data_IF_378052570657
#
_entry.id   IF_378052570657
#
_cell.length_a   1.000
_cell.length_b   1.000
_cell.length_c   1.000
_cell.angle_alpha   90.00
_cell.angle_beta   90.00
_cell.angle_gamma   90.00
#
_symmetry.space_group_name_H-M   'P 1'
#
loop_
_entity.id
_entity.type
_entity.pdbx_description
1 polymer ?
#
# COMPACT_ATOMS: atom_id res chain seq x y z
N UNK A 1 18.35 6.74 -14.13
CA UNK A 1 17.00 7.12 -14.88
C UNK A 1 17.09 8.43 -15.80
N UNK A 2 16.27 8.07 -16.71
CA UNK A 2 16.22 9.16 -18.06
C UNK A 2 14.94 9.36 -18.24
N UNK A 3 14.79 10.29 -19.28
CA UNK A 3 13.89 11.17 -19.65
C UNK A 3 13.37 10.33 -21.03
N UNK A 4 11.78 10.16 -20.69
CA UNK A 4 10.97 8.98 -21.59
C UNK A 4 10.55 10.15 -22.29
N UNK A 5 10.55 9.79 -23.67
CA UNK A 5 9.97 10.38 -24.99
C UNK A 5 8.36 9.42 -25.29
N UNK A 6 7.33 10.42 -25.00
CA UNK A 6 6.05 10.24 -24.70
C UNK A 6 5.98 10.13 -26.59
N UNK A 7 6.44 10.66 -27.64
CA UNK A 7 5.99 10.03 -28.86
C UNK A 7 6.28 8.61 -29.19
N UNK A 8 7.23 8.26 -28.71
CA UNK A 8 7.12 6.86 -28.78
C UNK A 8 6.26 6.07 -28.11
N UNK A 9 5.31 6.22 -27.03
CA UNK A 9 4.46 5.55 -26.48
C UNK A 9 3.01 5.99 -26.28
N UNK A 10 2.22 5.54 -27.29
CA UNK A 10 0.88 6.04 -27.72
C UNK A 10 0.09 5.48 -26.77
N UNK A 11 0.34 4.30 -26.19
CA UNK A 11 -0.15 3.32 -24.79
C UNK A 11 -0.30 4.54 -23.59
N UNK A 12 0.48 5.22 -23.37
CA UNK A 12 0.16 6.06 -22.13
C UNK A 12 -1.10 6.90 -22.20
N UNK A 13 -1.93 6.95 -23.56
CA UNK A 13 -3.44 7.42 -23.63
C UNK A 13 -4.45 6.96 -22.49
N UNK A 14 -3.99 5.32 -22.61
CA UNK A 14 -4.50 4.57 -22.13
C UNK A 14 -4.68 4.45 -20.52
N UNK A 15 -3.53 5.32 -19.33
CA UNK A 15 -3.58 5.43 -18.09
C UNK A 15 -4.71 6.15 -18.01
N UNK A 16 -5.12 6.11 -16.51
CA UNK A 16 -5.92 6.64 -15.70
C UNK A 16 -5.54 7.86 -15.65
N UNK A 17 -6.26 9.12 -15.63
CA UNK A 17 -5.82 10.87 -15.42
C UNK A 17 -5.18 11.15 -14.43
N UNK A 18 -5.28 10.59 -13.13
CA UNK A 18 -4.68 10.61 -11.92
C UNK A 18 -2.93 10.27 -11.75
N UNK A 19 -2.58 9.06 -12.69
CA UNK A 19 -1.72 8.37 -13.39
C UNK A 19 -0.25 9.31 -13.70
N UNK A 20 -0.69 10.44 -14.04
CA UNK A 20 0.56 11.50 -14.24
C UNK A 20 0.28 12.68 -13.36
N UNK A 21 -0.45 12.13 -12.55
CA UNK A 21 -0.14 13.55 -11.12
C UNK A 21 0.29 13.41 -10.25
N UNK A 22 0.97 11.75 -10.10
CA UNK A 22 1.53 11.48 -9.17
C UNK A 22 2.61 12.59 -8.55
N UNK A 23 3.04 12.91 -7.13
CA UNK A 23 3.90 13.55 -6.64
C UNK A 23 5.33 13.79 -6.86
N UNK A 24 5.63 12.16 -6.78
CA UNK A 24 6.99 11.97 -7.27
C UNK A 24 7.68 11.75 -8.74
N UNK A 25 6.99 12.18 -9.60
CA UNK A 25 6.92 12.56 -10.93
C UNK A 25 5.83 12.80 -11.81
N UNK A 26 5.60 14.35 -11.47
CA UNK A 26 4.38 14.62 -12.17
C UNK A 26 4.81 14.63 -13.92
N UNK A 27 3.81 13.87 -14.90
CA UNK A 27 3.49 13.98 -16.28
C UNK A 27 4.69 12.80 -16.54
N UNK A 28 4.96 12.14 -15.45
CA UNK A 28 5.59 10.30 -15.99
C UNK A 28 6.90 10.97 -16.95
N UNK A 29 8.07 11.87 -16.08
CA UNK A 29 8.92 11.87 -17.33
C UNK A 29 10.21 11.18 -17.34
N UNK A 30 9.52 10.33 -16.12
CA UNK A 30 11.47 9.81 -15.75
C UNK A 30 10.70 7.54 -15.46
N UNK A 31 8.80 7.55 -15.30
CA UNK A 31 8.61 6.65 -14.87
C UNK A 31 7.21 6.40 -15.82
N UNK A 32 6.56 5.17 -15.99
CA UNK A 32 5.31 4.82 -16.33
C UNK A 32 4.22 3.70 -15.37
N UNK A 33 3.52 4.04 -15.09
CA UNK A 33 2.64 3.28 -14.04
C UNK A 33 2.54 2.28 -14.88
N UNK A 34 2.88 0.61 -14.05
CA UNK A 34 2.83 -0.61 -14.34
C UNK A 34 1.58 -1.56 -13.80
N UNK A 35 1.36 -1.40 -12.60
CA UNK A 35 0.49 -1.76 -11.58
C UNK A 35 0.72 -1.06 -9.91
N UNK A 36 -0.04 -0.73 -9.37
CA UNK A 36 -0.37 -0.15 -7.68
C UNK A 36 -1.36 -1.10 -6.88
N UNK A 37 -1.90 -0.83 -5.76
CA UNK A 37 -1.82 -1.52 -4.70
C UNK A 37 -1.81 -1.08 -3.47
N UNK A 38 -2.64 -1.36 -2.82
CA UNK A 38 -2.74 -1.48 -1.20
C UNK A 38 -2.16 -2.64 -0.18
N UNK A 39 -1.23 -2.08 0.58
CA UNK A 39 -1.22 -3.38 1.75
C UNK A 39 -2.21 -2.96 2.98
N UNK A 40 -2.96 -4.48 3.09
CA UNK A 40 -3.65 -4.29 4.07
C UNK A 40 -3.93 -5.38 5.07
N UNK A 41 -5.29 -5.65 5.56
CA UNK A 41 -5.09 -6.94 6.65
C UNK A 41 -5.67 -7.96 6.25
N UNK A 42 -5.38 -8.92 6.41
CA UNK A 42 -5.68 -10.66 5.46
C UNK A 42 -6.08 -11.60 6.68
N UNK A 43 -6.90 -12.37 6.66
CA UNK A 43 -6.79 -12.91 8.17
C UNK A 43 -8.26 -13.95 7.47
N UNK A 44 -8.39 -15.07 8.11
CA UNK A 44 -8.95 -16.18 7.62
C UNK A 44 -10.49 -16.19 8.14
N UNK A 45 -11.46 -15.92 7.45
CA UNK A 45 -12.64 -15.49 7.97
C UNK A 45 -13.26 -17.03 7.98
N UNK A 46 -12.67 -17.73 7.89
CA UNK A 46 -13.62 -19.51 8.86
C UNK A 46 -12.95 -19.30 10.15
N UNK A 47 -12.01 -18.59 10.67
CA UNK A 47 -11.25 -19.36 11.60
C UNK A 47 -11.58 -17.75 13.06
N UNK A 48 -11.41 -16.77 12.29
CA UNK A 48 -11.45 -15.11 13.14
C UNK A 48 -13.06 -14.82 12.88
N UNK A 49 -13.64 -14.86 14.07
CA UNK A 49 -15.01 -14.80 14.59
C UNK A 49 -15.18 -13.55 14.16
N UNK A 50 -14.46 -12.23 14.36
CA UNK A 50 -14.70 -10.62 14.02
C UNK A 50 -13.59 -10.39 13.22
N UNK A 51 -14.27 -9.47 12.09
CA UNK A 51 -13.28 -8.91 11.13
C UNK A 51 -12.17 -7.88 11.91
N UNK A 52 -10.94 -7.68 11.25
CA UNK A 52 -9.85 -7.02 11.93
C UNK A 52 -10.26 -5.66 10.92
N UNK A 53 -10.59 -4.42 12.08
CA UNK A 53 -10.72 -3.23 11.32
C UNK A 53 -9.86 -1.91 11.58
N UNK A 54 -8.79 -2.30 11.87
CA UNK A 54 -7.68 -1.23 12.52
C UNK A 54 -6.27 -2.36 12.59
N UNK A 55 -5.36 -1.63 12.11
CA UNK A 55 -3.83 -1.94 12.15
C UNK A 55 -3.94 -2.04 14.06
N UNK A 56 -4.26 -1.84 14.94
CA UNK A 56 -4.46 -2.13 16.56
C UNK A 56 -4.92 -3.56 16.62
N UNK A 57 -5.69 -4.28 15.57
CA UNK A 57 -5.81 -5.84 15.88
C UNK A 57 -4.53 -6.61 15.70
N UNK A 58 -3.55 -6.01 14.64
CA UNK A 58 -2.52 -6.51 14.83
C UNK A 58 -1.46 -6.23 15.58
N UNK A 59 -0.92 -4.93 16.34
CA UNK A 59 0.03 -4.19 17.05
C UNK A 59 -0.64 -4.40 18.48
N UNK A 60 -2.06 -4.71 19.16
CA UNK A 60 -2.25 -5.43 20.46
C UNK A 60 -3.55 -6.26 19.97
N UNK A 61 -2.80 -7.63 19.89
CA UNK A 61 -4.28 -8.37 18.83
C UNK A 61 -4.62 -9.20 20.51
N UNK A 62 -6.19 -9.51 20.35
CA UNK A 62 -6.85 -10.40 21.05
C UNK A 62 -6.37 -11.40 21.66
N UNK A 63 -6.86 -12.03 22.80
CA UNK A 63 -6.20 -13.21 23.59
C UNK A 63 -6.49 -14.38 22.65
N UNK A 64 -8.05 -14.53 21.72
CA UNK A 64 -8.02 -15.41 20.68
C UNK A 64 -6.74 -15.49 19.42
N UNK A 65 -6.10 -14.70 19.33
CA UNK A 65 -5.59 -14.10 18.10
C UNK A 65 -3.81 -14.01 18.64
N UNK A 66 -3.11 -14.05 20.08
CA UNK A 66 -1.75 -13.70 20.82
C UNK A 66 -1.36 -15.23 19.98
N UNK A 67 -0.08 -14.55 19.74
CA UNK A 67 0.83 -15.46 18.59
C UNK A 67 0.52 -16.29 17.56
N UNK A 68 -1.03 -15.66 17.10
CA UNK A 68 -1.17 -15.84 15.28
C UNK A 68 -1.60 -15.04 14.18
N UNK A 69 -0.77 -13.70 14.94
CA UNK A 69 -0.58 -13.10 13.63
C UNK A 69 0.79 -12.63 13.05
N UNK A 70 0.99 -11.70 12.25
CA UNK A 70 2.52 -11.87 11.67
C UNK A 70 2.04 -10.26 10.98
N UNK A 71 3.62 -9.70 10.82
CA UNK A 71 3.19 -8.14 9.90
C UNK A 71 4.77 -8.37 8.63
N UNK A 72 4.30 -7.56 7.88
CA UNK A 72 5.89 -7.24 6.82
C UNK A 72 7.12 -7.13 7.42
N UNK A 73 7.97 -7.44 7.45
CA UNK A 73 9.33 -7.42 7.97
C UNK A 73 9.84 -6.40 7.51
N UNK A 74 9.32 -5.56 6.64
CA UNK A 74 10.42 -4.30 5.63
C UNK A 74 10.33 -3.71 6.48
N UNK A 75 10.99 -2.55 6.38
CA UNK A 75 10.84 -1.17 7.49
C UNK A 75 10.16 -0.66 7.82
N UNK A 76 9.76 0.36 6.04
CA UNK A 76 8.71 0.70 5.53
C UNK A 76 7.14 0.24 5.94
N UNK A 77 7.06 -0.61 5.63
CA UNK A 77 5.44 -1.62 6.38
C UNK A 77 5.39 -1.66 8.02
N UNK A 78 6.59 -2.57 8.41
CA UNK A 78 6.65 -2.54 9.87
C UNK A 78 6.29 -1.36 10.25
N UNK A 79 6.91 -0.16 10.14
CA UNK A 79 6.55 1.04 10.41
C UNK A 79 5.62 1.73 10.57
N UNK A 80 4.86 1.52 9.02
CA UNK A 80 3.89 2.21 8.62
C UNK A 80 2.52 2.09 9.70
N UNK A 81 2.35 0.62 10.32
CA UNK A 81 1.20 0.24 11.03
C UNK A 81 1.33 0.55 12.29
N UNK A 82 2.12 1.10 12.77
CA UNK A 82 2.41 2.29 14.19
C UNK A 82 2.32 3.29 13.57
N UNK A 83 2.68 4.08 12.74
CA UNK A 83 2.37 5.69 12.41
C UNK A 83 1.20 5.56 12.34
N UNK A 84 0.19 4.51 11.38
CA UNK A 84 -1.07 4.51 10.72
C UNK A 84 -1.96 4.41 12.13
N UNK A 85 -1.61 4.01 12.74
CA UNK A 85 -2.33 3.19 14.14
C UNK A 85 -2.60 5.00 15.45
N UNK A 86 -1.45 5.63 15.20
CA UNK A 86 -0.87 7.06 15.78
C UNK A 86 -1.79 8.15 15.36
N UNK A 87 -2.67 7.73 13.95
CA UNK A 87 -3.39 9.13 13.01
C UNK A 87 -2.31 9.76 12.32
N UNK A 88 -0.95 9.26 12.21
CA UNK A 88 0.03 9.68 10.88
C UNK A 88 -0.21 9.28 9.73
N UNK A 89 0.08 10.03 8.58
CA UNK A 89 0.10 9.67 7.28
C UNK A 89 1.21 8.91 6.83
N UNK A 90 1.25 8.33 5.87
CA UNK A 90 2.48 7.52 5.27
C UNK A 90 2.13 7.27 4.12
#
# INVERSE_FOLDING_TARGET
IETIDHAKIPNLANLYPEAAKLPHDVGNNFSVPYTWGTTGLCYRSDLVKTEPASWNDLLAPSEALKGKTTMLATDRWLLAAGQLAKGYSV
#
